data_IF_505720328418
#
_entry.id   IF_505720328418
#
_cell.length_a   1.000
_cell.length_b   1.000
_cell.length_c   1.000
_cell.angle_alpha   90.00
_cell.angle_beta   90.00
_cell.angle_gamma   90.00
#
_symmetry.space_group_name_H-M   'P 1'
#
loop_
_entity.id
_entity.type
_entity.pdbx_description
1 polymer ?
#
# COMPACT_ATOMS: atom_id res chain seq x y z
N UNK A 1 -10.91 -47.68 -12.81
CA UNK A 1 -11.64 -46.79 -13.81
C UNK A 1 -11.43 -45.61 -12.86
N UNK A 2 -10.78 -44.39 -13.74
CA UNK A 2 -10.95 -43.01 -13.73
C UNK A 2 -10.52 -42.26 -12.07
N UNK A 3 -9.09 -41.94 -12.15
CA UNK A 3 -8.46 -40.67 -11.12
C UNK A 3 -9.20 -39.58 -11.69
N UNK A 4 -9.18 -38.47 -11.54
CA UNK A 4 -9.68 -37.27 -11.50
C UNK A 4 -11.09 -36.14 -11.11
N UNK A 5 -10.41 -34.74 -10.49
CA UNK A 5 -9.81 -33.76 -10.66
C UNK A 5 -9.55 -33.05 -9.22
N UNK A 6 -8.58 -32.90 -9.24
CA UNK A 6 -7.64 -31.69 -8.34
C UNK A 6 -8.76 -30.50 -9.33
N UNK A 7 -9.37 -29.99 -7.96
CA UNK A 7 -9.23 -28.65 -8.21
C UNK A 7 -8.80 -27.60 -8.30
N UNK A 8 -7.63 -27.42 -9.33
CA UNK A 8 -6.55 -26.83 -10.26
C UNK A 8 -8.02 -24.99 -10.44
N UNK A 9 -7.84 -24.30 -8.97
CA UNK A 9 -8.36 -22.79 -8.92
C UNK A 9 -7.55 -22.66 -10.28
N UNK A 10 -7.78 -22.43 -11.53
CA UNK A 10 -7.69 -21.82 -12.48
C UNK A 10 -7.26 -20.31 -11.94
N UNK A 11 -5.96 -19.90 -11.28
CA UNK A 11 -5.67 -18.60 -11.17
C UNK A 11 -5.92 -17.37 -12.27
N UNK A 12 -7.23 -16.63 -12.06
CA UNK A 12 -7.65 -16.22 -13.30
C UNK A 12 -6.92 -14.81 -13.27
N UNK A 13 -5.97 -15.06 -14.03
CA UNK A 13 -4.65 -13.52 -14.09
C UNK A 13 -5.81 -11.99 -13.64
N UNK A 14 -4.72 -11.65 -13.30
CA UNK A 14 -4.96 -10.37 -12.74
C UNK A 14 -5.31 -9.79 -14.14
N UNK A 15 -7.05 -9.32 -13.73
CA UNK A 15 -8.40 -8.94 -14.59
C UNK A 15 -7.73 -7.58 -14.19
N UNK A 16 -7.40 -6.63 -15.18
CA UNK A 16 -7.93 -5.34 -14.47
C UNK A 16 -8.36 -4.95 -13.82
N UNK A 17 -9.01 -3.95 -12.81
CA UNK A 17 -9.71 -3.50 -11.13
C UNK A 17 -10.87 -2.69 -11.29
N UNK A 18 -10.61 -2.61 -13.56
CA UNK A 18 -11.79 -1.52 -13.62
C UNK A 18 -13.14 -1.85 -13.83
N UNK A 19 -13.97 -2.93 -13.36
CA UNK A 19 -15.40 -3.31 -12.75
C UNK A 19 -15.19 -3.68 -11.39
N UNK A 20 -14.54 -3.40 -9.90
CA UNK A 20 -14.42 -3.70 -8.98
C UNK A 20 -15.10 -2.30 -8.49
N UNK A 21 -16.09 -3.11 -7.34
CA UNK A 21 -16.81 -2.12 -6.32
C UNK A 21 -15.84 -2.22 -5.17
N UNK A 22 -15.38 -1.18 -4.60
CA UNK A 22 -14.55 -0.97 -3.07
C UNK A 22 -15.86 -1.21 -2.11
N UNK A 23 -17.09 -0.27 -2.63
CA UNK A 23 -17.68 -0.17 -1.15
C UNK A 23 -18.52 -1.73 -0.79
N UNK A 24 -18.63 -2.34 -1.96
CA UNK A 24 -18.92 -3.68 -1.45
C UNK A 24 -17.92 -5.08 -1.83
N UNK A 25 -16.59 -4.49 -1.49
CA UNK A 25 -15.38 -5.68 -2.26
C UNK A 25 -16.13 -6.29 -2.95
N UNK A 26 -16.67 -6.42 -4.37
CA UNK A 26 -16.88 -7.14 -5.45
C UNK A 26 -16.53 -6.52 -6.60
N UNK A 27 -15.75 -7.61 -6.79
CA UNK A 27 -15.25 -7.72 -8.46
C UNK A 27 -16.48 -8.51 -9.46
N UNK A 28 -17.05 -7.14 -10.19
CA UNK A 28 -17.75 -7.74 -11.17
C UNK A 28 -17.34 -7.96 -12.53
N UNK A 29 -17.54 -9.21 -13.40
CA UNK A 29 -16.99 -9.63 -14.58
C UNK A 29 -16.76 -8.94 -15.67
N UNK A 30 -17.61 -7.78 -16.12
CA UNK A 30 -17.76 -6.78 -16.88
C UNK A 30 -18.64 -5.34 -16.89
N UNK A 31 -18.51 -4.29 -17.89
CA UNK A 31 -19.46 -3.27 -17.31
C UNK A 31 -20.65 -3.53 -17.36
N UNK A 32 -21.21 -4.06 -17.64
CA UNK A 32 -22.77 -3.98 -17.54
C UNK A 32 -22.89 -5.05 -16.12
N UNK A 33 -22.61 -5.87 -15.61
CA UNK A 33 -22.46 -7.18 -14.53
C UNK A 33 -21.82 -5.30 -13.42
N UNK A 34 -21.37 -4.90 -13.54
CA UNK A 34 -20.85 -3.30 -12.71
C UNK A 34 -21.86 -2.42 -12.41
N UNK A 35 -22.84 -2.21 -13.77
CA UNK A 35 -24.23 -1.40 -13.47
C UNK A 35 -25.23 -1.43 -13.13
N UNK A 36 -25.15 -3.00 -13.11
CA UNK A 36 -26.21 -3.71 -12.79
C UNK A 36 -26.32 -4.02 -11.00
N UNK A 37 -24.66 -4.05 -10.77
CA UNK A 37 -24.32 -4.09 -9.15
C UNK A 37 -24.42 -2.63 -8.63
N UNK A 38 -24.52 -1.57 -9.39
CA UNK A 38 -24.06 -0.06 -8.79
C UNK A 38 -25.55 0.01 -8.96
N UNK A 39 -26.90 -0.75 -9.32
CA UNK A 39 -28.28 -0.37 -9.33
C UNK A 39 -28.79 -1.17 -8.34
N UNK A 40 -28.36 -2.55 -7.89
CA UNK A 40 -28.81 -3.23 -7.08
C UNK A 40 -29.21 -2.60 -5.82
N UNK A 41 -30.07 -3.53 -4.98
CA UNK A 41 -30.73 -2.63 -3.53
C UNK A 41 -29.80 -3.03 -2.56
N UNK A 42 -29.01 -4.22 -2.80
CA UNK A 42 -27.64 -4.19 -2.09
C UNK A 42 -26.68 -2.83 -1.84
N UNK A 43 -26.26 -2.87 -3.15
CA UNK A 43 -25.52 -1.89 -3.23
C UNK A 43 -26.31 -0.62 -2.74
N UNK A 44 -27.32 0.38 -3.06
CA UNK A 44 -27.48 1.74 -2.63
C UNK A 44 -27.90 1.31 -1.05
N UNK A 45 -28.51 0.50 -0.51
CA UNK A 45 -28.49 -0.05 0.82
C UNK A 45 -27.24 0.51 1.51
N UNK A 46 -25.90 0.33 0.93
CA UNK A 46 -24.78 0.17 1.90
C UNK A 46 -24.14 1.62 1.38
N UNK A 47 -24.72 1.98 0.19
CA UNK A 47 -24.50 3.70 0.18
C UNK A 47 -25.24 4.29 0.84
N UNK A 48 -27.01 4.14 1.51
CA UNK A 48 -27.19 4.83 2.25
C UNK A 48 -26.66 4.76 4.23
N UNK A 49 -25.97 3.34 3.75
CA UNK A 49 -25.34 3.27 5.40
C UNK A 49 -24.25 4.25 5.17
N UNK A 50 -23.47 4.70 4.32
CA UNK A 50 -22.06 5.44 4.06
C UNK A 50 -22.15 6.58 4.31
N UNK A 51 -23.92 7.33 3.73
CA UNK A 51 -24.29 8.41 3.44
C UNK A 51 -24.81 8.79 4.85
N UNK A 52 -24.59 8.18 5.63
CA UNK A 52 -25.32 8.82 7.04
C UNK A 52 -23.89 9.36 8.30
N UNK A 53 -23.01 8.94 7.47
CA UNK A 53 -21.71 9.29 8.56
C UNK A 53 -20.50 8.91 7.66
N UNK A 54 -20.21 9.37 6.21
CA UNK A 54 -18.93 9.42 5.41
C UNK A 54 -17.58 9.56 6.03
N UNK A 55 -17.30 10.55 6.60
CA UNK A 55 -15.98 10.85 7.40
C UNK A 55 -15.39 9.86 8.76
N UNK A 56 -16.43 9.02 9.44
CA UNK A 56 -15.84 7.93 9.79
C UNK A 56 -15.06 7.04 8.91
N UNK A 57 -16.15 6.86 7.74
CA UNK A 57 -15.73 5.41 7.29
C UNK A 57 -14.48 5.80 6.29
N UNK A 58 -14.35 6.88 5.56
CA UNK A 58 -13.08 7.54 4.86
C UNK A 58 -12.02 7.46 5.65
N UNK A 59 -12.10 7.84 7.07
CA UNK A 59 -11.23 8.17 8.35
C UNK A 59 -10.71 6.11 8.66
N UNK A 60 -11.59 5.51 8.51
CA UNK A 60 -11.18 4.15 8.56
C UNK A 60 -10.16 3.87 7.29
N UNK A 61 -10.57 3.69 6.02
CA UNK A 61 -10.19 3.13 5.11
C UNK A 61 -8.64 4.25 4.77
N UNK A 62 -8.44 5.73 5.25
CA UNK A 62 -7.43 6.07 5.05
C UNK A 62 -6.22 5.35 6.42
N UNK A 63 -6.78 5.13 7.30
CA UNK A 63 -5.80 4.31 8.19
C UNK A 63 -5.47 3.29 8.20
N UNK A 64 -6.46 2.19 7.27
CA UNK A 64 -6.20 1.33 7.33
C UNK A 64 -5.47 1.18 5.50
N UNK A 65 -5.60 1.74 4.39
CA UNK A 65 -4.62 2.41 3.67
C UNK A 65 -3.39 3.09 3.61
N UNK A 66 -2.89 3.77 4.94
CA UNK A 66 -2.05 3.97 5.17
C UNK A 66 -1.22 2.92 5.95
N UNK A 67 -1.59 2.45 6.75
CA UNK A 67 -0.99 1.24 7.51
C UNK A 67 -0.42 0.39 6.82
N UNK A 68 -1.37 -0.29 5.53
CA UNK A 68 -0.73 -1.35 4.66
C UNK A 68 -0.25 -0.83 3.94
N UNK A 69 0.03 0.21 3.13
CA UNK A 69 1.21 0.87 2.46
C UNK A 69 2.39 1.26 3.26
N UNK A 70 2.21 1.69 4.32
CA UNK A 70 3.57 1.79 5.09
C UNK A 70 3.98 0.36 5.24
N UNK A 71 3.39 -0.47 5.50
CA UNK A 71 4.17 -1.89 5.60
C UNK A 71 4.48 -2.65 4.54
N UNK A 72 3.86 -2.05 3.40
CA UNK A 72 4.16 -2.76 2.06
C UNK A 72 5.20 -2.25 1.68
N UNK A 73 5.64 -0.86 2.24
CA UNK A 73 7.06 -0.18 1.56
C UNK A 73 8.30 -0.57 2.80
N UNK A 74 7.83 -0.55 3.76
CA UNK A 74 8.85 -0.91 5.18
C UNK A 74 9.33 -2.62 4.12
N UNK A 75 8.85 -3.60 3.85
CA UNK A 75 9.39 -4.94 3.51
C UNK A 75 10.15 -4.55 2.03
N UNK A 76 9.40 -3.35 1.38
CA UNK A 76 9.82 -3.65 -0.01
C UNK A 76 11.32 -3.07 -0.36
N UNK A 77 10.76 -1.69 0.49
CA UNK A 77 12.18 -0.39 0.13
C UNK A 77 12.71 0.03 1.29
N UNK A 78 13.11 -0.75 2.41
CA UNK A 78 14.11 -0.85 3.48
C UNK A 78 15.17 0.37 3.13
N UNK A 79 15.40 1.61 3.74
CA UNK A 79 16.53 2.81 3.64
C UNK A 79 16.68 3.39 2.52
N UNK A 80 15.78 3.29 1.35
CA UNK A 80 15.81 3.53 -0.27
C UNK A 80 15.05 4.67 -0.61
N UNK A 81 15.49 5.46 -1.96
CA UNK A 81 14.61 6.59 -2.28
C UNK A 81 14.13 5.81 -3.04
N UNK A 82 13.02 5.82 -3.21
CA UNK A 82 11.88 5.71 -4.47
C UNK A 82 10.69 6.45 -4.63
N UNK A 83 10.65 6.01 -6.29
CA UNK A 83 9.78 7.17 -6.67
C UNK A 83 7.91 6.46 -6.26
N UNK A 84 7.14 7.51 -5.89
CA UNK A 84 5.98 7.12 -5.15
C UNK A 84 5.07 6.63 -6.14
N UNK A 85 4.80 6.49 -7.39
CA UNK A 85 4.33 6.01 -8.32
C UNK A 85 4.70 4.19 -8.90
N UNK A 86 5.90 4.15 -8.32
CA UNK A 86 6.48 3.18 -8.60
C UNK A 86 6.06 1.99 -7.13
N UNK A 87 6.13 2.47 -6.26
CA UNK A 87 5.69 1.80 -4.81
C UNK A 87 3.89 1.48 -5.14
N UNK A 88 3.39 2.79 -5.44
CA UNK A 88 2.19 2.91 -5.63
C UNK A 88 2.04 1.54 -6.54
N UNK A 89 2.27 1.36 -7.69
CA UNK A 89 2.17 0.38 -8.78
C UNK A 89 2.23 -1.18 -8.19
N UNK A 90 3.15 -0.98 -7.26
CA UNK A 90 3.49 -2.08 -6.84
C UNK A 90 2.36 -2.16 -5.43
N UNK A 91 2.09 -1.64 -4.73
CA UNK A 91 1.05 -1.66 -3.76
C UNK A 91 -0.39 -2.19 -3.98
N UNK A 92 -0.63 -1.64 -5.51
CA UNK A 92 -2.02 -2.08 -5.93
C UNK A 92 -1.86 -3.75 -6.65
N UNK A 93 -0.89 -3.75 -6.56
CA UNK A 93 -0.59 -5.55 -7.53
C UNK A 93 -1.19 -6.16 -7.14
N UNK A 94 -1.17 -6.38 -5.43
CA UNK A 94 -2.09 -6.98 -4.41
C UNK A 94 -3.79 -7.01 -4.59
N UNK A 95 -4.58 -7.99 -4.28
CA UNK A 95 -5.88 -7.78 -5.10
C UNK A 95 -6.47 -7.49 -3.56
N UNK A 96 -6.03 -6.88 -2.62
CA UNK A 96 -6.75 -6.54 -1.23
C UNK A 96 -6.50 -5.39 -0.90
N UNK A 97 -5.66 -4.45 -1.88
CA UNK A 97 -5.56 -3.45 -1.23
C UNK A 97 -6.31 -2.20 -1.30
N UNK A 98 -6.35 -1.16 -0.64
CA UNK A 98 -7.09 0.18 -0.87
C UNK A 98 -6.43 1.20 -2.04
N UNK A 99 -7.60 1.52 -2.78
CA UNK A 99 -7.29 2.89 -3.41
C UNK A 99 -7.10 3.86 -2.66
N UNK A 100 -5.63 4.66 -2.92
CA UNK A 100 -6.04 6.55 -2.57
C UNK A 100 -7.44 7.01 -3.07
N UNK A 101 -8.08 6.82 -4.05
CA UNK A 101 -9.39 7.43 -4.19
C UNK A 101 -10.24 7.20 -3.17
N UNK A 102 -10.59 5.98 -2.74
CA UNK A 102 -11.34 5.63 -1.46
C UNK A 102 -10.92 6.36 0.17
N UNK A 103 -9.91 7.10 -0.14
CA UNK A 103 -9.59 7.39 1.70
C UNK A 103 -9.17 8.95 1.38
N UNK A 104 -9.16 10.00 2.64
CA UNK A 104 -9.50 11.02 2.53
C UNK A 104 -8.23 12.33 1.41
N UNK A 105 -7.59 11.62 0.79
CA UNK A 105 -6.22 11.87 -0.23
C UNK A 105 -7.24 11.78 -1.71
N UNK A 106 -7.02 12.74 -2.23
CA UNK A 106 -8.08 12.34 -3.62
C UNK A 106 -6.81 11.96 -4.43
N UNK A 107 -5.57 12.15 -4.52
CA UNK A 107 -4.28 11.89 -5.32
C UNK A 107 -3.42 11.38 -4.54
N UNK A 108 -2.54 10.71 -5.16
CA UNK A 108 -1.32 10.04 -4.07
C UNK A 108 -0.43 11.22 -4.07
N UNK A 109 -0.17 12.23 -4.90
CA UNK A 109 -0.22 13.24 -4.85
C UNK A 109 -0.32 13.84 -3.34
N UNK A 110 -0.92 14.61 -2.85
CA UNK A 110 -1.52 14.86 -2.03
C UNK A 110 -1.72 13.36 -0.35
N UNK A 111 -1.44 12.62 -0.67
CA UNK A 111 -0.79 11.24 0.16
C UNK A 111 0.65 11.42 0.84
N UNK A 112 1.62 11.46 -0.60
CA UNK A 112 3.16 11.36 -0.28
C UNK A 112 3.28 12.56 0.25
N UNK A 113 2.62 14.19 0.10
CA UNK A 113 2.41 15.02 0.93
C UNK A 113 1.93 15.14 2.87
N UNK A 114 1.10 14.67 2.36
CA UNK A 114 0.42 14.16 4.13
C UNK A 114 1.75 13.58 4.56
N UNK A 115 2.48 12.40 3.77
CA UNK A 115 3.42 11.93 4.43
C UNK A 115 4.66 12.32 5.39
N UNK A 116 5.23 13.61 4.35
CA UNK A 116 6.46 14.49 4.28
C UNK A 116 5.59 15.46 5.25
N UNK A 117 4.43 15.65 6.02
CA UNK A 117 4.25 16.78 7.07
C UNK A 117 3.73 15.79 8.20
N UNK A 118 3.25 14.55 8.32
CA UNK A 118 3.95 13.95 9.47
C UNK A 118 5.09 13.78 9.53
N UNK A 119 6.01 13.77 8.66
CA UNK A 119 7.42 13.40 9.58
C UNK A 119 7.24 11.97 9.03
N UNK A 120 6.17 11.21 8.54
CA UNK A 120 6.72 9.70 8.58
C UNK A 120 8.06 9.42 7.23
N UNK A 121 7.43 10.29 6.35
CA UNK A 121 8.78 10.13 5.74
C UNK A 121 9.31 11.04 5.04
N UNK A 122 10.45 11.11 4.73
CA UNK A 122 11.14 12.57 3.68
C UNK A 122 10.76 12.38 2.45
N UNK A 123 10.05 13.17 1.88
CA UNK A 123 9.44 13.70 0.48
C UNK A 123 10.29 14.67 -0.44
N UNK A 124 10.40 14.12 -1.38
CA UNK A 124 11.63 15.36 -2.57
C UNK A 124 10.42 15.19 -3.95
N UNK A 125 10.57 16.52 -4.21
CA UNK A 125 9.75 16.53 -5.65
C UNK A 125 11.31 16.80 -6.47
N UNK A 126 10.73 16.29 -7.99
CA UNK A 126 11.85 16.38 -8.56
C UNK A 126 11.22 16.52 -10.22
N UNK A 127 11.97 17.54 -10.93
CA UNK A 127 11.23 16.85 -12.32
C UNK A 127 10.71 15.41 -13.01
N UNK A 128 11.29 14.26 -12.53
CA UNK A 128 10.43 13.11 -12.83
C UNK A 128 8.92 12.62 -12.21
N UNK A 129 8.96 13.86 -10.88
CA UNK A 129 8.17 13.26 -10.06
C UNK A 129 8.24 13.35 -8.96
N UNK A 130 7.62 12.56 -7.89
CA UNK A 130 7.72 12.55 -6.49
C UNK A 130 8.32 11.26 -5.59
N UNK A 131 9.52 11.42 -5.26
CA UNK A 131 10.24 10.74 -4.35
C UNK A 131 9.89 10.95 -3.30
N UNK A 132 10.11 9.81 -2.32
CA UNK A 132 10.15 9.29 -0.45
C UNK A 132 11.42 8.23 -0.24
N UNK A 133 11.80 8.39 0.69
CA UNK A 133 12.43 7.40 1.74
C UNK A 133 11.83 7.53 3.11
N UNK A 134 11.61 5.89 3.84
CA UNK A 134 11.02 5.73 4.78
C UNK A 134 12.30 5.73 6.11
N UNK A 135 11.82 6.45 7.12
CA UNK A 135 12.42 6.25 8.31
C UNK A 135 11.64 5.54 9.28
N UNK A 136 11.89 3.83 9.37
CA UNK A 136 11.35 3.60 10.67
C UNK A 136 11.97 4.08 11.91
N UNK A 137 11.10 4.46 12.93
CA UNK A 137 11.68 4.64 14.24
C UNK A 137 11.57 3.73 14.65
N UNK A 138 12.08 2.65 14.51
CA UNK A 138 12.40 1.35 15.83
C UNK A 138 13.12 1.70 16.70
N UNK A 139 12.90 2.68 17.66
CA UNK A 139 13.32 2.32 19.14
C UNK A 139 14.27 1.42 19.60
N UNK A 140 14.06 0.23 18.79
CA UNK A 140 14.81 -1.33 19.12
C UNK A 140 16.03 -1.69 17.95
N UNK A 141 15.89 -0.69 16.85
CA UNK A 141 16.85 -0.88 15.84
C UNK A 141 18.20 -0.26 16.04
N UNK A 142 18.24 0.69 17.01
CA UNK A 142 19.48 2.13 17.50
C UNK A 142 20.39 1.02 18.00
N UNK A 143 19.65 -0.43 18.72
CA UNK A 143 20.64 -1.44 19.43
C UNK A 143 21.62 -2.38 18.48
N UNK A 144 21.53 -2.42 17.10
CA UNK A 144 21.95 -3.61 16.29
C UNK A 144 23.35 -2.77 15.38
N UNK A 145 22.74 -1.62 14.63
CA UNK A 145 24.05 -0.81 13.86
C UNK A 145 24.63 -0.21 14.90
N UNK A 146 25.02 0.03 15.72
CA UNK A 146 26.42 0.47 16.87
C UNK A 146 26.84 -1.01 17.16
N UNK A 147 26.76 -2.13 16.87
CA UNK A 147 27.59 -3.05 16.71
C UNK A 147 28.56 -3.35 15.10
N UNK A 148 28.10 -2.80 14.64
CA UNK A 148 28.89 -3.24 12.88
C UNK A 148 30.23 -2.51 12.68
N UNK A 149 30.47 -1.09 13.87
CA UNK A 149 31.17 -0.03 13.37
C UNK A 149 32.45 -0.37 14.15
N UNK A 150 32.28 -1.25 15.08
CA UNK A 150 33.75 -1.64 16.15
C UNK A 150 33.71 -2.68 15.92
N UNK A 151 34.87 -3.08 14.58
CA UNK A 151 35.62 -4.11 14.73
C UNK A 151 36.65 -4.36 13.71
N UNK A 152 37.69 -3.91 13.43
CA UNK A 152 39.25 -4.77 13.42
C UNK A 152 39.84 -3.29 12.42
N UNK A 153 40.60 -2.62 13.44
CA UNK A 153 41.68 -1.88 13.03
C UNK A 153 42.86 -3.32 13.70
N UNK A 154 43.90 -3.60 12.59
CA UNK A 154 44.83 -4.27 12.29
C UNK A 154 45.83 -3.21 13.68
N UNK A 155 46.28 -3.62 14.49
CA UNK A 155 47.20 -3.05 15.07
C UNK A 155 48.39 -3.80 14.56
N UNK A 156 49.62 -3.36 13.58
CA UNK A 156 50.43 -3.76 13.72
C UNK A 156 51.75 -2.91 14.98
N UNK A 157 52.15 -3.97 16.04
CA UNK A 157 52.94 -3.79 16.92
C UNK A 157 54.37 -3.65 16.20
N UNK A 158 55.16 -2.43 16.18
CA UNK A 158 56.25 -2.22 16.11
C UNK A 158 56.92 -2.23 17.17
N UNK A 159 57.84 -3.71 16.74
CA UNK A 159 59.01 -3.53 18.49
C UNK A 159 60.02 -3.69 17.62
N UNK A 160 61.37 -3.01 18.12
CA UNK A 160 62.38 -2.96 18.54
C UNK A 160 63.66 -3.04 17.36
#
# INVERSE_FOLDING_TARGET
MYIGMLKTAYKQGLQKLRWYCQMCEKQCRDENGFKCHCLSESHQRQMEVFGQNPNRMVSGYSEEFESSFLEHMKRSHRFSRVAATVVYNEYIADRHHIHVNSTEWATLTEFVKYLGRTGKCKVEETPKGWFFTYYHQDKTEKGREAKLVGGKGIWYFQGK
#
